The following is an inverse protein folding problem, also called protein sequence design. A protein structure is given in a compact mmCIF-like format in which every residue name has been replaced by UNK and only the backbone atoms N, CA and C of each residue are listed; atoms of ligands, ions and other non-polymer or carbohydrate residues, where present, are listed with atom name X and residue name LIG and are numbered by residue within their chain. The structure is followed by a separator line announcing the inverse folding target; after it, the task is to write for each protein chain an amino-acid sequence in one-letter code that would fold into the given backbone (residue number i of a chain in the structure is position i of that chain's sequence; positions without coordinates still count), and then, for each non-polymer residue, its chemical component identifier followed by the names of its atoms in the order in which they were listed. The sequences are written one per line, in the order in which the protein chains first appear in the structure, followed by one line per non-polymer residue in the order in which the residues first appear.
data_IF_943497437473
#
_entry.id   IF_943497437473
#
_cell.length_a   1.000
_cell.length_b   1.000
_cell.length_c   1.000
_cell.angle_alpha   90.00
_cell.angle_beta   90.00
_cell.angle_gamma   90.00
#
_symmetry.space_group_name_H-M   'P 1'
#
loop_
_entity.id
_entity.type
_entity.pdbx_description
1 polymer ?
#
# COMPACT_ATOMS: atom_id res chain seq x y z
N UNK A 1 16.29 2.14 -16.40
CA UNK A 1 14.48 1.66 -16.33
C UNK A 1 13.71 2.86 -16.60
N UNK A 2 13.14 1.94 -18.10
CA UNK A 2 12.15 2.56 -19.54
C UNK A 2 10.71 2.64 -18.53
N UNK A 3 9.94 3.52 -17.82
CA UNK A 3 8.86 3.73 -17.09
C UNK A 3 8.12 4.03 -18.31
N UNK A 4 8.26 4.46 -19.52
CA UNK A 4 7.20 5.18 -20.25
C UNK A 4 6.57 3.89 -20.87
N UNK A 5 5.06 4.07 -20.35
CA UNK A 5 3.76 2.94 -20.88
C UNK A 5 4.03 3.70 -22.51
N UNK A 6 4.51 2.64 -23.03
CA UNK A 6 4.76 2.45 -24.40
C UNK A 6 3.58 1.88 -25.73
N UNK A 7 2.86 1.01 -24.73
CA UNK A 7 1.74 0.59 -24.99
C UNK A 7 0.51 0.64 -24.43
N UNK A 8 -0.79 1.04 -25.39
CA UNK A 8 -1.95 1.41 -24.38
C UNK A 8 -2.83 0.41 -23.37
N UNK A 9 -2.79 0.82 -22.34
CA UNK A 9 -3.35 0.31 -21.24
C UNK A 9 -5.04 0.23 -21.59
N UNK A 10 -5.49 -0.71 -21.72
CA UNK A 10 -6.74 -0.78 -22.17
C UNK A 10 -7.76 0.05 -20.90
N UNK A 11 -8.86 0.72 -21.16
CA UNK A 11 -8.91 1.17 -19.56
C UNK A 11 -10.15 0.52 -19.20
N UNK A 12 -10.55 0.44 -17.86
CA UNK A 12 -11.06 -0.71 -17.49
C UNK A 12 -12.44 -0.38 -17.74
N UNK A 13 -12.99 0.36 -18.75
CA UNK A 13 -14.45 1.07 -19.37
C UNK A 13 -13.92 0.29 -20.82
N UNK A 14 -13.22 -0.24 -21.34
CA UNK A 14 -12.75 -0.81 -22.47
C UNK A 14 -12.74 0.52 -24.19
N UNK A 15 -12.79 2.00 -23.37
CA UNK A 15 -12.12 2.75 -24.30
C UNK A 15 -11.22 3.18 -25.07
N UNK A 16 -11.27 3.44 -26.09
CA UNK A 16 -9.57 4.01 -26.81
C UNK A 16 -9.20 4.58 -25.71
N UNK A 17 -7.85 4.97 -25.34
CA UNK A 17 -6.98 6.52 -24.31
C UNK A 17 -7.37 7.32 -24.99
N UNK A 18 -7.57 7.36 -26.58
CA UNK A 18 -7.91 8.57 -27.40
C UNK A 18 -9.24 9.25 -27.02
N UNK A 19 -9.66 8.42 -26.65
CA UNK A 19 -10.89 8.97 -25.96
C UNK A 19 -10.89 9.67 -24.49
N UNK A 20 -9.81 9.46 -23.69
CA UNK A 20 -10.24 10.56 -22.67
C UNK A 20 -8.70 11.61 -22.97
N UNK A 21 -9.35 12.98 -22.96
CA UNK A 21 -8.43 14.36 -22.57
C UNK A 21 -7.31 14.09 -22.20
N UNK A 22 -6.43 15.43 -22.70
CA UNK A 22 -4.81 15.37 -22.58
C UNK A 22 -4.41 15.09 -21.41
N UNK A 23 -4.90 14.70 -20.15
CA UNK A 23 -4.37 15.49 -18.94
C UNK A 23 -4.72 14.08 -18.05
N UNK A 24 -3.86 13.24 -17.49
CA UNK A 24 -3.84 11.93 -16.75
C UNK A 24 -2.86 11.69 -15.96
N UNK A 25 -3.37 11.14 -14.53
CA UNK A 25 -2.39 10.84 -13.72
C UNK A 25 -1.65 9.53 -13.98
N UNK A 26 -0.50 8.81 -14.05
CA UNK A 26 -0.08 7.41 -13.86
C UNK A 26 0.22 7.07 -12.58
N UNK A 27 -0.15 6.32 -12.14
CA UNK A 27 0.10 5.47 -10.66
C UNK A 27 1.06 3.85 -11.20
N UNK A 28 2.29 4.24 -10.46
CA UNK A 28 3.33 3.02 -10.72
C UNK A 28 2.81 2.11 -9.90
N UNK A 29 2.16 0.88 -9.67
CA UNK A 29 1.57 0.11 -9.12
C UNK A 29 3.36 -0.92 -8.03
N UNK A 30 4.37 -0.73 -9.30
CA UNK A 30 5.76 -1.66 -8.72
C UNK A 30 6.16 -0.64 -7.87
N UNK A 31 5.96 0.91 -8.32
CA UNK A 31 7.07 1.77 -6.79
C UNK A 31 5.90 1.66 -5.45
N UNK A 32 4.95 1.44 -5.83
CA UNK A 32 3.63 1.27 -4.60
C UNK A 32 4.05 0.54 -4.08
N UNK A 33 3.99 -1.13 -4.38
CA UNK A 33 4.31 -2.38 -4.01
C UNK A 33 5.68 -2.04 -2.92
N UNK A 34 6.95 -1.48 -3.50
CA UNK A 34 7.94 -1.54 -3.38
C UNK A 34 7.98 -0.83 -2.06
N UNK A 35 7.58 0.27 -2.11
CA UNK A 35 7.39 1.07 -0.79
C UNK A 35 6.59 0.31 0.16
N UNK A 36 5.62 -0.33 -0.05
CA UNK A 36 4.64 -0.99 0.99
C UNK A 36 5.45 -1.77 1.82
N UNK A 37 6.45 -3.16 0.47
CA UNK A 37 6.80 -3.77 1.43
C UNK A 37 8.07 -3.33 2.25
N UNK A 38 9.07 -2.16 1.79
CA UNK A 38 9.46 -1.47 2.95
C UNK A 38 9.08 -1.04 4.05
N UNK A 39 7.59 -0.67 4.02
CA UNK A 39 6.98 -0.78 5.43
C UNK A 39 6.61 -1.55 6.66
N UNK A 40 6.29 -2.79 5.28
CA UNK A 40 6.00 -3.75 6.05
C UNK A 40 7.28 -4.57 7.03
N UNK A 41 8.19 -4.60 6.00
CA UNK A 41 9.76 -4.93 6.62
C UNK A 41 10.60 -4.30 7.73
N UNK A 42 9.64 -2.77 7.76
CA UNK A 42 10.26 -1.70 9.03
C UNK A 42 9.62 -2.00 10.25
N UNK A 43 7.70 -2.29 9.83
CA UNK A 43 7.15 -2.68 11.12
C UNK A 43 7.35 -3.69 11.48
N UNK A 44 7.90 -5.01 11.02
CA UNK A 44 7.73 -6.35 11.31
C UNK A 44 9.02 -6.04 12.09
N UNK A 45 9.87 -5.30 11.95
CA UNK A 45 11.18 -4.96 12.97
C UNK A 45 10.95 -5.93 14.30
N UNK A 46 12.18 -6.36 15.09
CA UNK A 46 11.91 -6.25 16.96
C UNK A 46 12.02 -4.95 17.31
N UNK A 47 11.10 -5.03 18.44
CA UNK A 47 10.73 -3.78 18.74
C UNK A 47 11.69 -3.64 19.66
N UNK A 48 12.45 -2.27 19.80
CA UNK A 48 13.70 -1.99 20.49
C UNK A 48 12.68 -2.08 22.32
N UNK A 49 14.40 -2.51 22.98
CA UNK A 49 13.96 -2.68 24.34
C UNK A 49 13.30 -1.57 24.96
N UNK A 50 13.75 -0.06 24.66
CA UNK A 50 12.94 0.96 25.38
C UNK A 50 11.57 0.83 25.33
N UNK A 51 10.71 0.32 24.17
CA UNK A 51 9.32 0.32 23.53
C UNK A 51 8.74 -0.94 24.84
N UNK A 52 9.87 -1.99 24.70
CA UNK A 52 9.61 -3.18 25.52
C UNK A 52 9.08 -3.08 27.10
N UNK A 53 10.00 -1.69 27.67
CA UNK A 53 9.92 -1.70 29.30
C UNK A 53 9.04 -0.86 29.25
N UNK A 54 8.64 -0.02 28.48
CA UNK A 54 7.33 1.08 28.46
C UNK A 54 6.12 0.26 28.32
N UNK A 55 5.92 -0.89 27.60
CA UNK A 55 4.56 -1.88 27.29
C UNK A 55 5.11 -2.36 29.25
N UNK A 56 5.58 -2.87 29.73
CA UNK A 56 5.92 -3.70 31.62
C UNK A 56 5.75 -2.44 32.29
N UNK A 57 6.53 -1.51 32.17
CA UNK A 57 6.23 -0.37 33.50
C UNK A 57 4.42 -0.07 33.35
N UNK A 58 4.03 0.31 32.11
CA UNK A 58 2.40 0.60 32.49
C UNK A 58 1.46 -0.32 32.26
N UNK A 59 1.85 -1.98 32.51
CA UNK A 59 1.06 -2.75 32.40
C UNK A 59 0.36 -3.00 31.18
N UNK A 60 0.59 -2.37 29.94
CA UNK A 60 -0.03 -3.00 28.48
C UNK A 60 0.18 -4.84 28.60
N UNK A 61 -0.59 -5.04 27.88
CA UNK A 61 -0.37 -5.96 26.56
C UNK A 61 0.33 -5.86 25.96
N UNK A 62 1.39 -7.31 26.03
CA UNK A 62 2.19 -6.84 25.30
C UNK A 62 1.69 -7.93 23.66
N UNK A 63 1.46 -7.17 22.80
CA UNK A 63 0.71 -8.06 21.64
C UNK A 63 1.81 -9.41 21.08
N UNK A 64 0.98 -11.13 21.02
CA UNK A 64 1.71 -11.86 20.43
C UNK A 64 2.24 -11.60 18.66
N UNK A 65 3.43 -11.42 19.12
CA UNK A 65 4.18 -11.42 17.47
C UNK A 65 4.90 -10.18 17.22
N UNK A 66 5.44 -9.93 15.87
CA UNK A 66 5.28 -9.02 15.21
C UNK A 66 3.89 -8.00 14.90
N UNK A 67 4.03 -6.71 14.98
CA UNK A 67 2.59 -5.84 14.23
C UNK A 67 2.52 -6.34 13.20
N UNK A 68 1.08 -6.26 12.91
CA UNK A 68 0.63 -6.01 11.37
C UNK A 68 0.06 -5.04 10.85
N UNK A 69 -0.02 -5.53 9.50
CA UNK A 69 0.10 -4.31 8.44
C UNK A 69 -1.27 -3.58 8.30
N UNK A 70 -1.84 -2.61 8.14
CA UNK A 70 -3.15 -2.50 7.91
C UNK A 70 -3.12 -1.22 6.52
N UNK A 71 -3.41 -1.77 5.80
CA UNK A 71 -2.96 -0.31 4.14
C UNK A 71 -4.48 0.10 4.20
N UNK A 72 -4.49 1.70 4.51
CA UNK A 72 -6.11 1.92 4.28
C UNK A 72 -5.77 2.70 2.22
N UNK A 73 -6.83 2.21 1.87
CA UNK A 73 -7.41 2.24 0.53
C UNK A 73 -8.77 3.47 0.77
N UNK A 74 -9.08 3.83 1.44
CA UNK A 74 -10.17 4.72 1.05
C UNK A 74 -10.06 5.70 0.56
N UNK A 75 -11.21 6.43 -0.11
CA UNK A 75 -11.10 7.29 -0.90
C UNK A 75 -10.89 7.03 -2.60
N UNK A 76 -10.95 5.61 -2.98
CA UNK A 76 -10.15 4.92 -4.19
C UNK A 76 -9.23 5.27 -4.34
N UNK A 77 -8.47 4.81 -3.17
CA UNK A 77 -6.90 4.69 -3.15
C UNK A 77 -6.52 6.09 -3.22
N UNK A 78 -6.91 6.71 -2.47
CA UNK A 78 -6.98 8.51 -2.31
C UNK A 78 -6.97 9.05 -3.94
N UNK A 79 -7.81 8.38 -4.91
CA UNK A 79 -7.77 9.36 -6.21
C UNK A 79 -6.83 8.01 -7.30
N UNK A 80 -6.22 7.09 -6.63
CA UNK A 80 -5.55 6.35 -7.75
C UNK A 80 -5.54 4.88 -7.83
N UNK A 81 -6.75 4.46 -7.24
CA UNK A 81 -7.88 3.75 -8.01
C UNK A 81 -7.95 2.58 -6.83
N UNK A 82 -9.02 2.08 -5.76
CA UNK A 82 -8.98 1.57 -4.45
C UNK A 82 -8.46 -0.01 -5.07
N UNK A 83 -8.87 -0.61 -6.22
CA UNK A 83 -8.85 -1.88 -6.39
C UNK A 83 -7.36 -2.10 -6.28
N UNK A 84 -6.69 -1.40 -7.66
CA UNK A 84 -5.49 -1.76 -8.11
C UNK A 84 -4.30 -1.33 -6.97
N UNK A 85 -4.81 -0.67 -6.28
CA UNK A 85 -3.78 -0.23 -4.77
C UNK A 85 -3.84 -1.21 -4.09
N UNK A 86 -5.12 -1.70 -3.57
CA UNK A 86 -5.80 -2.79 -2.37
C UNK A 86 -4.66 -4.23 -3.19
N UNK A 87 -4.53 -4.36 -4.14
CA UNK A 87 -3.95 -5.78 -4.88
C UNK A 87 -2.15 -5.60 -4.65
N UNK A 88 -1.86 -4.56 -4.93
CA UNK A 88 -0.57 -4.08 -4.78
C UNK A 88 0.24 -4.03 -3.25
N UNK A 89 -1.03 -4.12 -2.45
CA UNK A 89 -0.86 -3.72 -0.86
C UNK A 89 -0.76 -5.34 -0.59
N UNK A 90 -1.42 -6.05 -1.28
CA UNK A 90 -1.79 -7.24 -0.37
C UNK A 90 -0.22 -8.03 -1.01
N UNK A 91 -0.16 -7.66 -2.51
CA UNK A 91 0.99 -8.42 -2.93
C UNK A 91 2.35 -7.92 -2.24
N UNK A 92 1.96 -6.92 -1.40
CA UNK A 92 3.82 -6.32 -1.28
C UNK A 92 3.83 -6.28 0.79
N UNK A 93 1.99 -7.53 1.30
CA UNK A 93 2.15 -8.09 2.47
C UNK A 93 1.40 -7.58 3.25
N UNK A 94 0.68 -6.69 3.28
CA UNK A 94 -0.36 -5.94 4.03
C UNK A 94 -1.24 -7.22 4.44
N UNK A 95 -1.55 -6.95 5.86
CA UNK A 95 -2.11 -8.04 6.29
C UNK A 95 -3.73 -7.56 6.11
N UNK A 96 -4.31 -6.39 6.51
CA UNK A 96 -5.36 -6.07 5.95
C UNK A 96 -5.77 -4.59 5.15
N UNK A 97 -6.75 -4.50 5.08
CA UNK A 97 -7.56 -3.26 4.24
C UNK A 97 -8.21 -2.14 4.99
N UNK A 98 -7.45 -1.26 4.96
CA UNK A 98 -8.96 -0.45 5.64
C UNK A 98 -9.75 0.45 4.54
N UNK A 99 -10.73 0.74 4.77
CA UNK A 99 -11.76 1.70 3.67
C UNK A 99 -12.72 2.84 4.82
N UNK A 100 -13.31 3.67 4.48
CA UNK A 100 -13.66 4.62 5.37
C UNK A 100 -16.11 3.93 4.54
#
# INVERSE_FOLDING_TARGET
MNTKIVESPISDDGRPWEAFGPTWIEVDLDVLEANLAAVAAYVRRPRPEEAVRFIERHGLRRPDGPPRLLVVVKADGYGHGAVEAAQAALRAGADMLGVA
#
